data_IF_303187400068
#
_entry.id   IF_303187400068
#
_cell.length_a   1.000
_cell.length_b   1.000
_cell.length_c   1.000
_cell.angle_alpha   90.00
_cell.angle_beta   90.00
_cell.angle_gamma   90.00
#
_symmetry.space_group_name_H-M   'P 1'
#
loop_
_entity.id
_entity.type
_entity.pdbx_description
1 polymer ?
#
# COMPACT_ATOMS: atom_id res chain seq x y z
N UNK A 1 -24.19 -11.79 3.50
CA UNK A 1 -23.52 -11.91 2.31
C UNK A 1 -22.77 -12.92 2.27
N UNK A 2 -22.49 -13.19 0.75
CA UNK A 2 -20.88 -14.44 0.69
C UNK A 2 -20.60 -13.76 -0.28
N UNK A 3 -19.12 -13.30 0.38
CA UNK A 3 -18.44 -12.78 -0.77
C UNK A 3 -17.11 -13.37 -0.93
N UNK A 4 -16.50 -13.69 -2.01
CA UNK A 4 -15.24 -14.50 -2.87
C UNK A 4 -14.07 -13.19 -2.71
N UNK A 5 -13.39 -13.26 -1.71
CA UNK A 5 -12.29 -12.24 -1.63
C UNK A 5 -10.83 -12.70 -2.42
N UNK A 6 -10.33 -12.52 -3.55
CA UNK A 6 -9.34 -12.52 -4.18
C UNK A 6 -8.39 -11.40 -4.03
N UNK A 7 -7.28 -11.86 -3.61
CA UNK A 7 -5.49 -10.74 -3.25
C UNK A 7 -4.48 -11.58 -3.94
N UNK A 8 -4.47 -11.22 -5.03
CA UNK A 8 -3.03 -12.13 -5.60
C UNK A 8 -1.57 -11.42 -5.48
N UNK A 9 -1.59 -10.50 -4.48
CA UNK A 9 -0.26 -10.39 -3.83
C UNK A 9 -0.29 -9.92 -2.47
N UNK A 10 -0.66 -10.61 -1.59
CA UNK A 10 -0.48 -10.56 0.03
C UNK A 10 0.03 -9.91 0.73
N UNK A 11 0.60 -8.68 0.37
CA UNK A 11 2.00 -7.54 1.19
C UNK A 11 0.91 -7.79 3.00
N UNK A 12 1.71 -7.23 3.58
CA UNK A 12 1.42 -7.00 4.72
C UNK A 12 -0.25 -5.83 5.42
N UNK A 13 0.24 -4.86 3.98
CA UNK A 13 -1.03 -3.43 3.90
C UNK A 13 -2.47 -4.08 3.40
N UNK A 14 -2.15 -5.15 2.26
CA UNK A 14 -3.69 -5.97 1.86
C UNK A 14 -3.92 -7.11 2.76
N UNK A 15 -3.08 -7.72 3.63
CA UNK A 15 -3.85 -8.37 4.52
C UNK A 15 -4.27 -7.73 5.93
N UNK A 16 -3.75 -6.68 5.89
CA UNK A 16 -4.61 -5.78 7.11
C UNK A 16 -5.71 -4.92 6.62
N UNK A 17 -6.08 -4.42 5.42
CA UNK A 17 -7.24 -4.07 4.37
C UNK A 17 -8.43 -5.40 4.91
N UNK A 18 -8.06 -6.41 4.61
CA UNK A 18 -8.63 -7.72 5.15
C UNK A 18 -9.13 -7.87 5.93
N UNK A 19 -8.48 -7.86 6.84
CA UNK A 19 -8.77 -7.93 8.30
C UNK A 19 -9.96 -6.82 8.76
N UNK A 20 -9.49 -5.91 8.25
CA UNK A 20 -10.31 -4.94 9.33
C UNK A 20 -11.71 -4.91 8.01
N UNK A 21 -11.26 -4.95 6.56
CA UNK A 21 -12.66 -5.14 5.92
C UNK A 21 -13.52 -6.15 6.59
N UNK A 22 -13.27 -7.51 7.09
CA UNK A 22 -14.00 -8.60 7.82
C UNK A 22 -14.08 -7.98 9.49
N UNK A 23 -13.49 -7.36 9.88
CA UNK A 23 -14.03 -7.01 11.54
C UNK A 23 -15.05 -5.62 11.23
N UNK A 24 -15.39 -5.09 10.47
CA UNK A 24 -16.16 -4.11 9.89
C UNK A 24 -17.38 -4.65 9.75
N UNK A 25 -17.51 -5.54 8.86
CA UNK A 25 -18.46 -6.49 8.10
C UNK A 25 -18.98 -7.91 8.97
N UNK A 26 -19.11 -8.03 10.19
CA UNK A 26 -18.81 -9.25 10.76
C UNK A 26 -20.50 -10.16 10.41
N UNK A 27 -21.34 -9.84 9.64
CA UNK A 27 -22.38 -10.48 9.19
C UNK A 27 -22.25 -10.76 7.60
N UNK A 28 -21.00 -10.71 7.37
CA UNK A 28 -20.41 -11.14 5.94
C UNK A 28 -19.98 -12.11 5.96
N UNK A 29 -20.30 -13.20 4.83
CA UNK A 29 -18.88 -14.89 5.07
C UNK A 29 -18.25 -14.50 4.18
N UNK A 30 -17.02 -14.15 4.28
CA UNK A 30 -15.58 -13.82 3.04
C UNK A 30 -14.77 -15.54 2.95
N UNK A 31 -15.08 -15.54 1.96
CA UNK A 31 -13.71 -16.98 1.33
C UNK A 31 -13.15 -16.42 0.51
N UNK A 32 -11.68 -16.46 1.32
CA UNK A 32 -10.34 -15.56 0.82
C UNK A 32 -9.80 -16.78 0.60
N UNK A 33 -9.28 -16.43 -1.00
CA UNK A 33 -8.26 -16.80 -2.16
C UNK A 33 -7.10 -16.11 -2.17
N UNK A 34 -5.63 -16.08 -1.20
CA UNK A 34 -4.76 -14.97 -1.25
C UNK A 34 -3.47 -16.14 -1.76
N UNK A 35 -2.66 -15.11 -2.01
CA UNK A 35 -1.23 -15.63 -2.81
C UNK A 35 -0.11 -14.90 -2.04
N UNK A 36 0.74 -15.27 -1.50
CA UNK A 36 2.06 -14.56 -1.00
C UNK A 36 2.74 -13.57 -2.07
N UNK A 37 3.30 -12.49 -1.15
CA UNK A 37 3.48 -11.67 -1.58
C UNK A 37 5.01 -11.92 -2.71
N UNK A 38 5.31 -12.56 -3.30
CA UNK A 38 6.57 -12.50 -4.14
C UNK A 38 6.48 -13.24 -5.51
N UNK A 39 7.53 -12.89 -6.85
CA UNK A 39 7.39 -12.82 -7.91
C UNK A 39 6.18 -12.19 -8.68
N UNK A 40 6.31 -10.69 -8.49
CA UNK A 40 5.37 -9.94 -8.69
C UNK A 40 5.12 -10.49 -10.22
N UNK A 41 6.20 -10.50 -10.93
CA UNK A 41 5.53 -10.59 -12.38
C UNK A 41 4.58 -11.96 -12.80
N UNK A 42 5.26 -12.99 -12.19
CA UNK A 42 4.40 -14.21 -11.78
C UNK A 42 2.91 -14.17 -11.49
N UNK A 43 2.62 -13.75 -10.23
CA UNK A 43 1.54 -13.42 -9.67
C UNK A 43 0.68 -12.46 -10.47
N UNK A 44 0.95 -11.56 -11.47
CA UNK A 44 -0.24 -10.79 -11.86
C UNK A 44 -0.56 -11.69 -13.15
N UNK A 45 0.41 -12.09 -13.54
CA UNK A 45 -0.16 -13.16 -14.83
C UNK A 45 -0.44 -14.51 -14.76
N UNK A 46 0.16 -15.13 -13.60
CA UNK A 46 -0.12 -16.64 -12.82
C UNK A 46 -1.01 -16.66 -11.82
N UNK A 47 -2.05 -15.69 -11.70
CA UNK A 47 -3.18 -15.65 -10.99
C UNK A 47 -4.35 -16.70 -11.16
N UNK A 48 -4.33 -16.20 -12.28
CA UNK A 48 -5.68 -17.18 -13.21
C UNK A 48 -5.85 -18.77 -13.32
N UNK A 49 -4.12 -18.16 -13.61
CA UNK A 49 -4.19 -20.17 -14.00
C UNK A 49 -3.93 -20.83 -12.95
N UNK A 50 -3.21 -20.35 -11.65
CA UNK A 50 -3.42 -21.33 -10.78
C UNK A 50 -4.69 -21.63 -10.03
N UNK A 51 -5.65 -20.44 -9.58
CA UNK A 51 -6.78 -20.53 -8.92
C UNK A 51 -7.84 -21.01 -10.17
N UNK A 52 -7.96 -21.14 -11.30
CA UNK A 52 -9.04 -21.99 -12.08
C UNK A 52 -8.95 -23.56 -12.19
N UNK A 53 -7.50 -23.74 -12.04
CA UNK A 53 -7.31 -25.65 -11.62
C UNK A 53 -7.06 -26.06 -10.63
N UNK A 54 -6.48 -24.84 -9.53
CA UNK A 54 -6.10 -25.69 -8.28
C UNK A 54 -7.52 -25.21 -7.26
N UNK A 55 -8.17 -24.48 -7.41
CA UNK A 55 -8.80 -23.73 -6.88
C UNK A 55 -10.45 -23.58 -7.15
N UNK A 56 -10.44 -24.53 -8.00
CA UNK A 56 -12.10 -24.53 -9.43
C UNK A 56 -12.79 -24.78 -8.28
N UNK A 57 -12.71 -25.59 -7.32
CA UNK A 57 -14.43 -25.61 -6.13
C UNK A 57 -14.64 -24.45 -5.69
N UNK A 58 -13.89 -23.94 -5.11
CA UNK A 58 -13.82 -23.24 -4.14
C UNK A 58 -14.40 -21.73 -4.97
N UNK A 59 -13.57 -21.54 -6.31
CA UNK A 59 -14.31 -20.31 -7.31
C UNK A 59 -15.96 -20.49 -7.73
N UNK A 60 -16.20 -22.12 -7.84
CA UNK A 60 -17.74 -21.81 -8.17
C UNK A 60 -18.41 -22.54 -7.46
N UNK A 61 -17.99 -22.23 -6.22
CA UNK A 61 -18.99 -22.50 -4.93
C UNK A 61 -20.42 -21.04 -5.28
N UNK A 62 -20.98 -21.01 -4.33
CA UNK A 62 -22.15 -19.69 -4.34
C UNK A 62 -21.92 -18.78 -3.80
N UNK A 63 -21.65 -17.39 -4.76
CA UNK A 63 -21.39 -15.85 -3.92
C UNK A 63 -22.07 -15.07 -4.17
N UNK A 64 -22.50 -14.23 -3.55
CA UNK A 64 -23.39 -12.95 -3.94
C UNK A 64 -22.27 -11.68 -5.08
N UNK A 65 -21.07 -12.21 -4.72
CA UNK A 65 -20.32 -10.74 -5.35
C UNK A 65 -18.67 -11.41 -5.41
N UNK A 66 -17.90 -10.85 -6.10
CA UNK A 66 -16.42 -11.16 -6.15
C UNK A 66 -15.67 -9.99 -5.84
N UNK A 67 -15.14 -9.60 -4.72
CA UNK A 67 -14.21 -8.63 -4.32
C UNK A 67 -12.59 -8.95 -4.98
N UNK A 68 -12.19 -8.37 -5.74
CA UNK A 68 -10.60 -8.34 -5.98
C UNK A 68 -9.54 -7.24 -5.87
N UNK A 69 -8.68 -7.46 -5.71
CA UNK A 69 -7.70 -6.60 -5.81
C UNK A 69 -6.61 -6.53 -6.95
N UNK A 70 -6.12 -5.12 -7.52
CA UNK A 70 -5.94 -4.62 -8.46
C UNK A 70 -4.72 -5.63 -9.43
N UNK A 71 -3.86 -6.51 -8.22
CA UNK A 71 -3.42 -7.43 -8.85
C UNK A 71 -3.96 -8.53 -9.85
N UNK A 72 -5.33 -8.84 -9.34
CA UNK A 72 -6.31 -9.97 -9.65
C UNK A 72 -6.48 -9.62 -11.38
N UNK A 73 -5.64 -10.32 -11.95
CA UNK A 73 -6.01 -10.73 -13.51
C UNK A 73 -7.79 -11.49 -13.32
N UNK A 74 -8.83 -10.07 -13.33
CA UNK A 74 -10.40 -10.26 -13.03
C UNK A 74 -10.68 -10.84 -14.35
N UNK A 75 -9.92 -10.36 -15.44
CA UNK A 75 -10.84 -10.57 -16.97
C UNK A 75 -10.49 -11.86 -17.22
N UNK A 76 -9.30 -12.29 -17.33
CA UNK A 76 -9.08 -13.65 -17.44
C UNK A 76 -9.75 -14.75 -16.68
N UNK A 77 -9.56 -14.46 -15.58
CA UNK A 77 -10.35 -15.64 -14.13
C UNK A 77 -11.74 -15.57 -15.14
N UNK A 78 -12.49 -14.12 -15.08
CA UNK A 78 -13.80 -14.76 -15.35
C UNK A 78 -13.85 -15.40 -16.49
N UNK A 79 -12.97 -15.21 -17.73
CA UNK A 79 -12.79 -16.04 -18.99
C UNK A 79 -12.83 -17.94 -18.97
N UNK A 80 -11.50 -18.06 -17.85
CA UNK A 80 -11.31 -19.19 -17.23
C UNK A 80 -12.96 -20.26 -16.17
N UNK A 81 -13.42 -19.29 -15.57
CA UNK A 81 -14.19 -19.71 -14.52
C UNK A 81 -15.98 -18.99 -14.88
N UNK A 82 -16.41 -19.31 -16.00
CA UNK A 82 -17.46 -18.49 -16.20
C UNK A 82 -18.53 -18.29 -15.32
N UNK A 83 -18.97 -18.56 -14.23
CA UNK A 83 -19.40 -18.16 -12.79
C UNK A 83 -19.34 -16.91 -12.41
N UNK A 84 -18.25 -16.82 -12.18
CA UNK A 84 -17.18 -15.46 -12.09
C UNK A 84 -18.24 -14.15 -12.58
N UNK A 85 -18.18 -14.32 -14.12
CA UNK A 85 -18.60 -13.81 -15.22
C UNK A 85 -20.00 -13.42 -14.64
N UNK A 86 -21.07 -14.07 -14.06
CA UNK A 86 -22.44 -13.60 -13.69
C UNK A 86 -22.69 -12.68 -12.16
N UNK A 87 -21.43 -12.71 -11.26
CA UNK A 87 -21.35 -12.42 -10.07
C UNK A 87 -20.89 -10.43 -10.10
N UNK A 88 -21.78 -10.20 -9.57
CA UNK A 88 -21.39 -8.56 -9.11
C UNK A 88 -20.03 -8.24 -8.74
N UNK A 89 -18.80 -7.89 -9.02
CA UNK A 89 -17.70 -7.69 -8.89
C UNK A 89 -17.20 -6.01 -8.82
N UNK A 90 -16.04 -5.83 -7.48
CA UNK A 90 -15.57 -4.74 -7.09
C UNK A 90 -14.25 -5.55 -7.43
N UNK A 91 -13.48 -3.84 -7.76
CA UNK A 91 -12.01 -4.54 -8.02
C UNK A 91 -11.39 -2.91 -7.20
N UNK A 92 -10.64 -3.50 -5.92
CA UNK A 92 -9.68 -2.51 -5.12
C UNK A 92 -8.75 -2.32 -5.14
N UNK A 93 -8.23 -1.37 -5.84
CA UNK A 93 -7.08 -0.54 -5.98
C UNK A 93 -6.11 -0.03 -5.06
N UNK A 94 -5.12 -1.02 -4.74
CA UNK A 94 -4.03 -0.43 -3.34
C UNK A 94 -2.86 0.37 -3.69
N UNK A 95 -2.72 -0.06 -4.80
CA UNK A 95 -2.03 0.99 -5.91
C UNK A 95 -2.55 0.45 -7.51
N UNK A 96 -1.51 1.22 -8.39
CA UNK A 96 -1.95 1.36 -9.81
C UNK A 96 -0.57 0.98 -10.27
N UNK A 97 -0.27 0.44 -11.54
CA UNK A 97 1.08 -0.09 -12.44
C UNK A 97 1.07 1.10 -13.12
N UNK A 98 0.72 2.24 -13.53
CA UNK A 98 0.53 3.01 -14.29
C UNK A 98 1.69 4.60 -12.90
N UNK A 99 1.39 4.62 -12.26
CA UNK A 99 2.16 5.44 -11.21
C UNK A 99 2.97 4.99 -10.78
N UNK A 100 3.29 3.78 -10.44
CA UNK A 100 4.51 2.80 -10.19
C UNK A 100 5.52 3.15 -10.17
N UNK A 101 6.82 3.54 -9.52
CA UNK A 101 8.22 4.05 -9.91
C UNK A 101 9.02 3.14 -10.72
N UNK A 102 9.34 2.89 -11.51
CA UNK A 102 9.90 2.03 -12.58
C UNK A 102 11.42 1.88 -11.97
N UNK A 103 11.69 0.58 -11.76
CA UNK A 103 13.32 0.55 -12.09
C UNK A 103 14.10 0.98 -13.01
N UNK A 104 14.95 0.91 -13.78
CA UNK A 104 15.37 1.09 -15.07
C UNK A 104 15.59 -0.29 -15.25
N UNK A 105 15.63 -1.14 -14.11
CA UNK A 105 15.61 -2.63 -14.76
C UNK A 105 14.76 -3.35 -14.70
N UNK A 106 13.60 -2.67 -14.45
CA UNK A 106 12.13 -3.17 -14.24
C UNK A 106 11.65 -3.80 -15.84
N UNK A 107 11.32 -4.88 -16.19
CA UNK A 107 10.19 -5.76 -16.77
C UNK A 107 9.06 -6.01 -17.35
N UNK A 108 8.58 -5.78 -18.26
CA UNK A 108 6.73 -6.34 -17.95
C UNK A 108 5.72 -5.20 -17.84
N UNK A 109 6.22 -3.38 -17.74
CA UNK A 109 5.44 -2.76 -17.16
C UNK A 109 4.14 -2.86 -17.86
N UNK A 110 4.29 -2.80 -19.35
CA UNK A 110 3.12 -2.89 -20.33
C UNK A 110 2.21 -3.59 -19.84
N UNK A 111 2.80 -5.20 -19.50
CA UNK A 111 2.26 -6.41 -19.14
C UNK A 111 1.13 -6.09 -18.00
N UNK A 112 1.56 -6.09 -17.49
CA UNK A 112 0.92 -5.12 -15.47
C UNK A 112 0.37 -4.00 -15.65
N UNK A 113 0.16 -3.34 -16.53
CA UNK A 113 -0.57 -1.91 -17.17
C UNK A 113 -1.82 -2.14 -17.64
N UNK A 114 -1.79 -3.65 -19.02
CA UNK A 114 -2.76 -4.23 -19.60
C UNK A 114 -3.24 -5.47 -18.18
N UNK A 115 -2.96 -5.62 -17.93
CA UNK A 115 -3.37 -6.75 -16.53
C UNK A 115 -4.91 -5.53 -15.83
N UNK A 116 -4.19 -4.44 -15.30
CA UNK A 116 -4.98 -3.83 -14.57
C UNK A 116 -6.36 -3.12 -15.36
N UNK A 117 -5.79 -2.81 -16.93
CA UNK A 117 -6.82 -2.67 -17.69
C UNK A 117 -7.94 -3.08 -17.64
N UNK A 118 -8.00 -4.25 -18.04
CA UNK A 118 -8.64 -5.76 -18.54
C UNK A 118 -9.41 -5.82 -17.05
N UNK A 119 -8.40 -5.61 -16.16
CA UNK A 119 -9.25 -5.95 -14.99
C UNK A 119 -10.39 -5.27 -14.36
N UNK A 120 -10.12 -3.86 -15.02
CA UNK A 120 -10.81 -2.69 -14.46
C UNK A 120 -12.14 -2.60 -15.45
N UNK A 121 -11.75 -2.84 -16.58
CA UNK A 121 -12.55 -3.52 -17.42
C UNK A 121 -14.29 -4.20 -17.57
N UNK A 122 -13.22 -5.29 -16.73
CA UNK A 122 -14.30 -6.40 -16.64
C UNK A 122 -15.27 -6.51 -15.34
N UNK A 123 -14.51 -5.26 -14.29
CA UNK A 123 -15.13 -5.17 -12.96
C UNK A 123 -16.56 -4.56 -13.20
N UNK A 124 -17.62 -4.47 -12.24
CA UNK A 124 -18.79 -3.57 -12.57
C UNK A 124 -18.52 -2.32 -11.17
N UNK A 125 -17.46 -2.29 -10.69
CA UNK A 125 -16.94 -1.43 -9.77
C UNK A 125 -15.34 -1.01 -9.40
N UNK A 126 -15.01 -0.52 -9.45
CA UNK A 126 -13.55 0.24 -9.02
C UNK A 126 -13.29 1.22 -7.64
N UNK A 127 -12.88 0.78 -6.99
CA UNK A 127 -12.60 1.80 -5.34
C UNK A 127 -11.26 1.48 -5.41
N UNK A 128 -11.24 2.63 -5.20
CA UNK A 128 -9.15 2.98 -4.89
C UNK A 128 -9.17 3.47 -2.84
N UNK A 129 -7.96 3.19 -2.87
CA UNK A 129 -7.67 4.02 -1.54
C UNK A 129 -7.58 5.65 -1.69
N UNK A 130 -7.05 6.00 -2.71
CA UNK A 130 -7.10 7.28 -2.43
C UNK A 130 -7.63 7.92 -3.59
N UNK A 131 -7.61 9.67 -3.62
CA UNK A 131 -8.24 10.25 -5.21
C UNK A 131 -6.78 10.44 -5.75
N UNK A 132 -5.42 10.33 -5.30
CA UNK A 132 -4.06 10.39 -6.59
C UNK A 132 -4.33 8.94 -6.95
N UNK A 133 -4.55 7.80 -6.33
CA UNK A 133 -4.75 6.19 -6.76
C UNK A 133 -5.40 6.27 -8.09
N UNK A 134 -6.86 6.93 -7.98
CA UNK A 134 -8.00 6.98 -9.04
C UNK A 134 -7.38 7.99 -10.18
N UNK A 135 -6.79 9.13 -10.29
CA UNK A 135 -6.67 9.85 -10.82
C UNK A 135 -5.23 9.72 -11.48
N UNK A 136 -4.45 9.01 -10.59
CA UNK A 136 -2.89 8.93 -11.72
C UNK A 136 -3.12 7.13 -12.21
N UNK A 137 -4.31 6.38 -12.25
CA UNK A 137 -4.35 5.22 -12.72
C UNK A 137 -5.51 5.63 -14.34
N UNK A 138 -6.06 6.64 -13.90
CA UNK A 138 -7.40 7.15 -15.39
C UNK A 138 -6.37 7.85 -16.23
N UNK A 139 -5.25 8.57 -16.06
CA UNK A 139 -4.31 9.66 -16.62
C UNK A 139 -3.40 8.52 -17.46
N UNK A 140 -3.01 7.43 -16.50
CA UNK A 140 -1.94 6.91 -17.29
C UNK A 140 -2.32 5.68 -18.12
N UNK A 141 -4.33 5.41 -18.14
CA UNK A 141 -4.48 4.33 -19.07
C UNK A 141 -4.86 5.85 -20.39
N UNK A 142 -5.10 6.67 -20.17
CA UNK A 142 -5.10 7.57 -21.21
C UNK A 142 -3.85 7.91 -22.26
N UNK A 143 -3.12 7.77 -21.61
CA UNK A 143 -1.16 7.95 -21.89
C UNK A 143 -1.29 6.83 -22.44
N UNK A 144 -1.90 5.91 -22.06
CA UNK A 144 -1.46 4.34 -22.82
C UNK A 144 -2.06 4.20 -23.79
N UNK A 145 -3.34 4.88 -24.09
CA UNK A 145 -4.14 4.76 -25.34
C UNK A 145 -3.85 5.43 -25.94
N UNK A 146 -2.89 6.96 -25.77
CA UNK A 146 -2.29 7.46 -26.88
C UNK A 146 -1.12 7.16 -27.12
N UNK A 147 -0.91 6.47 -26.59
CA UNK A 147 0.54 5.36 -27.22
C UNK A 147 0.53 4.14 -28.36
N UNK A 148 -0.86 3.71 -28.20
CA UNK A 148 -1.09 2.59 -29.03
C UNK A 148 -1.36 2.83 -30.06
N UNK A 149 -0.58 2.14 -31.34
CA UNK A 149 -0.40 1.82 -32.80
C UNK A 149 -1.95 2.61 -33.52
N UNK A 150 -2.53 1.81 -33.54
CA UNK A 150 -4.10 1.36 -34.16
C UNK A 150 -4.98 1.15 -33.55
N UNK A 151 -6.24 1.55 -34.23
CA UNK A 151 -7.46 0.87 -33.96
C UNK A 151 -7.89 1.41 -32.06
N UNK A 152 -7.31 2.01 -31.69
CA UNK A 152 -7.60 2.58 -29.67
C UNK A 152 -8.91 2.99 -29.92
N UNK A 153 -9.70 2.60 -28.92
CA UNK A 153 -11.18 2.91 -28.87
C UNK A 153 -11.06 4.39 -28.14
N UNK A 154 -11.88 5.18 -28.39
CA UNK A 154 -11.92 6.34 -27.45
C UNK A 154 -12.88 6.52 -26.30
N UNK A 155 -12.38 7.17 -25.24
CA UNK A 155 -13.35 7.15 -23.89
C UNK A 155 -13.07 6.01 -23.10
N UNK A 156 -12.08 5.63 -23.20
CA UNK A 156 -11.96 4.09 -22.03
C UNK A 156 -11.71 4.81 -20.83
N UNK A 157 -10.92 5.84 -20.66
CA UNK A 157 -10.72 6.66 -19.19
C UNK A 157 -12.14 7.09 -18.46
N UNK A 158 -13.24 7.65 -19.33
CA UNK A 158 -14.30 8.17 -19.01
C UNK A 158 -15.04 7.24 -18.65
N UNK A 159 -14.94 6.08 -19.37
CA UNK A 159 -15.96 4.62 -19.17
C UNK A 159 -15.34 4.11 -17.54
N UNK A 160 -14.54 4.14 -17.65
CA UNK A 160 -13.27 4.07 -16.17
C UNK A 160 -14.03 4.77 -14.81
N UNK A 161 -14.33 5.99 -15.26
CA UNK A 161 -14.27 7.17 -13.53
C UNK A 161 -15.24 6.69 -13.54
N UNK A 162 -16.77 6.47 -14.14
CA UNK A 162 -17.94 6.70 -14.49
C UNK A 162 -18.36 5.79 -13.26
N UNK A 163 -17.30 4.62 -12.99
CA UNK A 163 -17.77 3.65 -11.75
C UNK A 163 -16.51 3.14 -10.98
N UNK A 164 -15.84 4.48 -10.80
CA UNK A 164 -14.28 4.40 -9.71
C UNK A 164 -15.10 5.33 -8.60
N UNK A 165 -14.87 5.09 -7.19
CA UNK A 165 -14.83 6.09 -6.38
C UNK A 165 -13.41 5.82 -5.79
N UNK A 166 -13.60 6.40 -4.79
CA UNK A 166 -12.37 6.30 -3.48
C UNK A 166 -12.95 5.93 -2.23
N UNK A 167 -12.71 4.79 -1.35
CA UNK A 167 -12.61 4.30 -0.11
C UNK A 167 -11.14 4.03 0.01
N UNK A 168 -10.73 4.94 0.81
CA UNK A 168 -9.77 4.54 1.81
C UNK A 168 -9.48 3.26 2.39
N UNK A 169 -8.08 2.91 2.88
CA UNK A 169 -7.98 2.04 3.83
C UNK A 169 -7.86 2.49 5.17
N UNK A 170 -8.67 2.04 6.01
CA UNK A 170 -9.32 2.20 7.38
C UNK A 170 -7.48 2.56 8.50
N UNK A 171 -7.44 3.14 9.24
CA UNK A 171 -6.16 3.50 9.79
C UNK A 171 -6.28 3.01 11.21
N UNK A 172 -5.24 2.41 11.93
CA UNK A 172 -5.60 2.37 12.99
C UNK A 172 -5.59 3.01 14.04
N UNK A 173 -6.83 3.78 14.76
CA UNK A 173 -6.93 4.99 15.50
C UNK A 173 -6.98 4.52 17.13
N UNK A 174 -6.80 3.46 17.18
CA UNK A 174 -6.82 2.50 18.89
C UNK A 174 -5.65 2.72 19.37
N UNK A 175 -5.97 3.67 20.25
CA UNK A 175 -4.31 4.09 21.85
C UNK A 175 -3.83 2.77 22.22
N UNK A 176 -2.19 3.87 22.74
CA UNK A 176 -1.73 2.20 23.13
C UNK A 176 -1.88 1.70 24.19
N UNK A 177 -2.14 0.53 24.43
CA UNK A 177 -2.56 -0.39 25.28
C UNK A 177 -1.82 -0.66 26.41
N UNK A 178 -1.78 0.09 27.72
CA UNK A 178 -0.93 0.60 29.11
C UNK A 178 -0.14 1.71 28.87
N UNK A 179 0.89 1.30 29.96
CA UNK A 179 2.08 2.07 30.43
C UNK A 179 2.92 1.59 29.06
N UNK A 180 2.75 2.39 27.91
CA UNK A 180 3.60 1.72 26.60
C UNK A 180 5.18 2.26 26.82
N UNK A 181 6.44 1.35 26.02
CA UNK A 181 7.35 1.67 26.92
C UNK A 181 7.58 3.24 26.21
N UNK A 182 8.84 4.17 26.93
CA UNK A 182 9.39 5.42 26.46
C UNK A 182 10.32 5.20 25.76
N UNK A 183 9.76 5.49 24.04
CA UNK A 183 11.05 5.43 23.74
C UNK A 183 11.52 6.70 23.57
N UNK A 184 11.30 8.00 23.54
CA UNK A 184 11.68 9.25 23.35
C UNK A 184 12.18 9.40 24.88
N UNK A 185 13.47 10.45 25.16
CA UNK A 185 13.68 10.88 26.28
C UNK A 185 13.32 11.90 26.66
N UNK A 186 13.44 12.56 27.98
CA UNK A 186 12.35 13.46 28.55
C UNK A 186 11.36 13.94 28.37
N UNK A 187 10.86 14.70 29.56
CA UNK A 187 9.71 14.58 29.75
C UNK A 187 8.98 16.34 29.13
N UNK A 188 8.03 16.37 29.02
CA UNK A 188 7.54 17.87 28.92
C UNK A 188 7.06 17.64 27.18
N UNK A 189 6.80 19.33 27.37
CA UNK A 189 6.91 19.95 25.26
C UNK A 189 7.87 20.03 25.04
N UNK A 190 8.49 20.24 23.99
CA UNK A 190 8.90 21.07 22.70
C UNK A 190 8.92 22.69 23.23
N UNK A 191 9.77 23.91 23.25
CA UNK A 191 11.69 23.37 23.19
C UNK A 191 12.18 22.71 24.58
N UNK A 192 11.56 22.45 25.69
CA UNK A 192 11.93 22.32 27.01
C UNK A 192 12.74 20.35 26.75
N UNK A 193 12.24 20.05 25.29
CA UNK A 193 13.02 18.88 25.36
C UNK A 193 13.77 18.95 23.90
N UNK A 194 14.30 17.86 23.21
CA UNK A 194 14.70 17.49 22.36
C UNK A 194 13.02 17.46 21.25
N UNK A 195 12.95 17.91 20.28
CA UNK A 195 12.11 17.57 19.23
C UNK A 195 11.83 16.42 18.68
N UNK A 196 11.12 15.19 18.80
CA UNK A 196 10.60 13.93 18.04
C UNK A 196 10.18 13.89 17.34
N UNK A 197 10.92 13.01 16.07
CA UNK A 197 10.79 13.15 14.68
C UNK A 197 10.21 11.53 14.58
N UNK A 198 9.33 10.80 13.59
CA UNK A 198 9.50 9.83 13.35
C UNK A 198 9.26 9.64 11.99
N UNK A 199 9.98 8.76 11.04
CA UNK A 199 9.92 8.34 9.65
C UNK A 199 9.54 7.18 10.15
N UNK A 200 8.34 6.62 9.27
CA UNK A 200 7.45 4.91 9.12
C UNK A 200 7.53 5.24 7.42
N UNK A 201 8.19 3.87 7.88
CA UNK A 201 8.48 3.33 6.19
C UNK A 201 9.61 2.33 5.96
N UNK A 202 9.09 1.62 4.96
CA UNK A 202 10.40 0.24 4.74
C UNK A 202 11.50 1.12 3.68
N UNK A 203 12.34 0.28 4.42
CA UNK A 203 13.77 0.30 3.89
C UNK A 203 14.53 0.32 2.61
N UNK A 204 12.98 0.93 1.56
CA UNK A 204 13.19 0.80 0.41
C UNK A 204 13.57 2.46 -0.70
N UNK A 205 14.13 1.79 -1.75
CA UNK A 205 14.41 3.18 -2.85
C UNK A 205 13.03 3.73 -2.85
N UNK A 206 11.76 3.65 -2.78
CA UNK A 206 10.68 4.24 -3.19
C UNK A 206 10.37 5.43 -2.00
N UNK A 207 10.99 4.84 -0.53
CA UNK A 207 10.65 6.21 0.64
C UNK A 207 11.77 6.90 0.96
N UNK A 208 12.65 7.08 -0.33
CA UNK A 208 13.13 8.37 -0.50
C UNK A 208 14.58 8.53 0.73
N UNK A 209 14.96 7.27 0.95
CA UNK A 209 16.07 7.81 1.77
C UNK A 209 17.04 8.54 1.64
N UNK A 210 17.70 8.83 0.43
CA UNK A 210 18.04 10.44 0.18
C UNK A 210 17.56 11.82 -0.01
N UNK A 211 16.48 11.77 0.55
CA UNK A 211 15.54 13.10 0.78
C UNK A 211 15.69 13.02 2.37
N UNK A 212 15.67 12.22 2.74
CA UNK A 212 15.90 11.77 4.54
C UNK A 212 17.41 12.11 4.87
N UNK A 213 17.93 11.61 3.97
CA UNK A 213 19.40 12.35 3.99
C UNK A 213 19.74 13.59 4.43
N UNK A 214 19.19 13.78 3.13
CA UNK A 214 19.02 15.61 3.26
C UNK A 214 18.64 16.09 3.85
N UNK A 215 17.50 16.22 4.50
CA UNK A 215 17.06 17.06 5.63
C UNK A 215 17.43 16.32 6.57
N UNK A 216 17.88 15.16 7.29
CA UNK A 216 18.99 15.32 8.50
C UNK A 216 20.39 16.52 8.55
N UNK A 217 20.64 16.27 7.46
CA UNK A 217 22.14 17.13 7.37
C UNK A 217 21.48 19.05 7.43
N UNK A 218 20.26 19.21 7.03
CA UNK A 218 19.91 20.56 7.14
C UNK A 218 19.82 20.51 8.81
N UNK A 219 18.72 19.33 9.16
CA UNK A 219 18.68 19.83 10.70
C UNK A 219 19.88 19.65 11.65
N UNK A 220 20.67 19.19 11.47
CA UNK A 220 22.29 19.37 12.13
C UNK A 220 23.00 21.12 11.47
N UNK A 221 22.75 21.21 10.75
CA UNK A 221 23.28 22.32 10.43
C UNK A 221 22.42 23.66 10.62
N UNK A 222 21.10 23.28 11.32
CA UNK A 222 20.62 24.10 11.89
C UNK A 222 20.72 24.44 14.00
N UNK A 223 21.36 23.22 14.15
CA UNK A 223 21.20 23.10 15.29
C UNK A 223 20.06 23.13 16.26
N UNK A 224 19.31 22.28 15.41
CA UNK A 224 18.30 21.51 16.37
C UNK A 224 18.71 20.73 16.97
N UNK A 225 17.95 20.54 18.04
CA UNK A 225 18.14 19.60 18.95
C UNK A 225 16.93 18.35 18.44
N UNK A 226 17.09 17.58 18.08
CA UNK A 226 16.03 16.37 17.83
C UNK A 226 16.57 14.75 17.90
N UNK A 227 15.61 14.02 18.73
CA UNK A 227 15.53 12.68 18.62
C UNK A 227 14.91 11.86 17.20
N UNK A 228 15.38 11.09 16.72
CA UNK A 228 14.64 10.29 15.55
C UNK A 228 14.30 9.66 15.43
N UNK A 229 13.26 8.21 15.52
CA UNK A 229 12.34 6.97 15.58
C UNK A 229 12.74 6.55 13.83
N UNK A 230 13.52 5.37 13.15
CA UNK A 230 13.33 5.03 12.02
C UNK A 230 12.41 3.72 11.96
N UNK A 231 11.42 3.50 11.59
CA UNK A 231 10.45 2.68 12.06
C UNK A 231 9.64 1.94 10.78
N UNK A 232 10.44 0.82 10.46
CA UNK A 232 9.69 0.04 9.29
C UNK A 232 10.31 -1.86 8.94
N UNK A 233 9.82 -2.06 8.23
CA UNK A 233 10.78 -3.42 7.85
C UNK A 233 12.00 -3.05 6.73
N UNK A 234 13.23 -3.80 7.28
CA UNK A 234 14.57 -3.89 6.83
C UNK A 234 14.25 -4.95 5.53
N UNK A 235 14.75 -4.60 4.56
CA UNK A 235 15.14 -6.01 3.34
C UNK A 235 16.61 -6.24 3.77
N UNK A 236 16.83 -7.52 3.17
CA UNK A 236 18.23 -8.43 3.02
C UNK A 236 19.17 -7.19 1.76
N UNK A 237 18.12 -6.56 0.96
CA UNK A 237 18.51 -5.44 0.22
C UNK A 237 18.54 -4.50 0.77
N UNK A 238 18.80 -3.50 1.19
CA UNK A 238 18.83 -2.20 1.57
C UNK A 238 19.55 -0.80 0.58
N UNK A 239 18.51 -0.13 0.52
CA UNK A 239 19.82 0.86 -0.27
C UNK A 239 20.45 1.07 0.84
N UNK A 240 22.05 1.92 0.40
CA UNK A 240 23.13 1.80 0.82
C UNK A 240 23.15 3.23 1.68
N UNK A 241 21.84 3.92 1.23
CA UNK A 241 22.03 5.37 2.12
C UNK A 241 21.48 5.17 3.38
N UNK A 242 20.59 4.09 3.59
CA UNK A 242 19.80 3.87 5.44
C UNK A 242 21.10 3.22 6.06
N UNK A 243 21.80 2.83 5.66
CA UNK A 243 23.32 2.34 6.49
C UNK A 243 24.35 3.90 6.63
N UNK A 244 24.42 4.64 5.64
CA UNK A 244 25.06 5.72 6.04
C UNK A 244 24.38 6.62 6.66
N UNK A 245 22.84 6.81 7.10
CA UNK A 245 22.10 7.43 7.92
C UNK A 245 22.48 7.09 9.07
N UNK A 246 21.97 5.63 9.74
CA UNK A 246 22.38 5.15 10.45
C UNK A 246 23.68 5.30 11.32
N UNK A 247 24.73 5.57 10.48
CA UNK A 247 26.40 5.63 11.18
C UNK A 247 26.67 6.81 11.19
N UNK A 248 25.66 8.09 10.45
CA UNK A 248 26.33 9.58 10.28
C UNK A 248 25.79 10.39 11.91
N UNK A 249 23.77 9.59 12.02
CA UNK A 249 23.40 10.24 12.80
C UNK A 249 22.97 9.40 13.88
N UNK A 250 23.65 8.00 14.07
CA UNK A 250 23.22 7.51 15.21
C UNK A 250 23.34 8.01 16.87
N UNK A 251 23.92 9.24 17.08
CA UNK A 251 23.91 9.77 18.47
C UNK A 251 22.17 10.44 18.42
N UNK A 252 21.29 10.69 17.09
CA UNK A 252 19.99 11.21 17.54
C UNK A 252 18.85 10.13 17.23
N UNK A 253 19.16 8.79 16.62
CA UNK A 253 18.54 7.60 16.16
C UNK A 253 18.55 6.66 17.43
N UNK A 254 17.24 6.96 18.03
CA UNK A 254 16.34 6.14 19.39
C UNK A 254 15.77 5.15 19.23
N UNK A 255 15.96 4.26 18.27
CA UNK A 255 15.46 3.58 17.29
C UNK A 255 14.92 2.95 15.78
N UNK A 256 15.98 2.10 14.67
CA UNK A 256 15.90 1.82 13.92
C UNK A 256 15.09 0.44 13.59
N UNK A 257 14.48 0.00 12.68
CA UNK A 257 13.62 -1.20 12.33
C UNK A 257 12.53 -1.40 12.72
N UNK A 258 12.14 -2.65 12.41
CA UNK A 258 10.72 -2.95 12.07
C UNK A 258 10.33 -2.91 13.97
N UNK A 259 9.27 -2.56 14.15
CA UNK A 259 8.71 -2.92 15.34
C UNK A 259 7.41 -4.33 15.47
N UNK A 260 7.45 -5.47 16.07
CA UNK A 260 6.63 -6.50 15.56
C UNK A 260 5.57 -6.19 16.64
N UNK A 261 5.68 -5.43 18.04
CA UNK A 261 4.24 -5.43 18.76
C UNK A 261 3.71 -4.15 18.41
N UNK A 262 2.37 -4.57 17.74
CA UNK A 262 1.69 -3.10 17.66
C UNK A 262 1.70 -2.22 18.85
N UNK A 263 1.28 -2.26 19.94
CA UNK A 263 1.32 -1.86 21.13
C UNK A 263 2.51 -0.58 21.20
N UNK A 264 3.49 -1.21 21.18
CA UNK A 264 4.94 -0.21 20.87
C UNK A 264 5.08 0.41 19.93
N UNK A 265 4.45 -0.29 18.39
CA UNK A 265 4.03 0.85 17.48
C UNK A 265 3.58 1.96 17.56
N UNK A 266 2.31 1.76 18.67
CA UNK A 266 0.85 2.90 18.61
C UNK A 266 1.88 3.64 19.71
N UNK A 267 2.65 2.81 20.45
CA UNK A 267 2.86 3.87 21.66
C UNK A 267 4.06 4.63 20.84
N UNK A 268 5.26 4.65 20.09
CA UNK A 268 6.49 4.86 19.54
C UNK A 268 5.18 6.65 18.78
N UNK A 269 4.37 6.17 17.72
CA UNK A 269 3.98 6.74 17.12
C UNK A 269 2.89 8.25 18.42
N UNK A 270 2.31 7.99 19.25
CA UNK A 270 1.77 9.00 20.09
C UNK A 270 2.90 9.57 20.69
N UNK A 271 3.88 9.54 20.77
CA UNK A 271 4.82 10.08 21.43
C UNK A 271 5.77 11.25 20.64
N UNK A 272 5.64 10.81 19.31
CA UNK A 272 6.39 11.69 18.31
C UNK A 272 5.85 13.29 18.45
N UNK A 273 6.22 14.05 17.75
CA UNK A 273 6.08 15.28 17.36
C UNK A 273 5.69 15.82 16.14
N UNK A 274 6.29 15.23 15.11
CA UNK A 274 6.46 15.35 13.95
C UNK A 274 6.63 13.89 13.84
N UNK A 275 6.01 13.90 12.18
CA UNK A 275 5.77 12.61 11.30
C UNK A 275 6.48 13.05 10.38
N UNK A 276 7.06 12.42 9.28
CA UNK A 276 8.59 12.42 8.31
C UNK A 276 8.02 11.25 6.77
N UNK A 277 7.82 11.91 6.13
CA UNK A 277 7.51 11.78 4.84
C UNK A 277 8.65 11.81 4.04
N UNK A 278 9.06 11.25 3.34
CA UNK A 278 10.49 11.52 2.63
C UNK A 278 10.17 10.50 1.25
N UNK A 279 9.09 9.72 1.22
CA UNK A 279 8.41 8.54 0.18
C UNK A 279 8.35 9.79 -1.36
N UNK A 280 9.03 9.07 -2.13
CA UNK A 280 9.04 9.52 -3.62
C UNK A 280 7.83 9.40 -4.17
N UNK A 281 7.30 8.33 -3.79
CA UNK A 281 5.88 7.94 -4.17
C UNK A 281 4.99 7.37 -3.13
N UNK A 282 3.71 7.54 -2.61
CA UNK A 282 2.76 7.13 -1.91
C UNK A 282 1.27 6.94 -2.48
N UNK A 283 0.69 5.87 -2.40
CA UNK A 283 -0.72 5.11 -2.88
C UNK A 283 -1.66 6.78 -2.13
N UNK A 284 -1.55 5.99 -0.64
CA UNK A 284 -2.22 6.58 0.47
C UNK A 284 -1.36 6.86 2.06
N UNK A 285 -0.46 6.35 1.97
CA UNK A 285 0.52 6.42 3.06
C UNK A 285 -0.29 6.35 4.59
N UNK A 286 -0.28 4.84 4.31
CA UNK A 286 -1.03 4.82 5.82
C UNK A 286 -0.30 5.25 7.16
N UNK A 287 1.17 4.42 7.17
CA UNK A 287 1.86 4.75 8.45
C UNK A 287 1.99 6.71 9.01
N UNK A 288 2.01 7.42 7.73
CA UNK A 288 2.10 8.47 7.74
C UNK A 288 0.84 9.15 8.51
N UNK A 289 -0.59 8.49 7.97
CA UNK A 289 -2.32 8.50 8.70
C UNK A 289 -2.29 8.47 9.81
N UNK A 290 -1.52 7.09 10.10
CA UNK A 290 -1.85 6.75 11.40
C UNK A 290 -0.87 7.24 12.47
N UNK A 291 0.00 8.29 12.26
CA UNK A 291 0.93 9.27 12.97
C UNK A 291 0.23 10.80 13.35
N UNK A 292 -0.49 10.85 12.19
CA UNK A 292 -1.33 12.17 12.33
C UNK A 292 -2.40 11.61 13.08
N UNK A 293 -3.38 10.65 13.18
CA UNK A 293 -4.48 10.69 13.86
C UNK A 293 -4.02 10.30 15.21
N UNK A 294 -2.40 10.19 15.74
CA UNK A 294 -2.13 10.18 16.81
C UNK A 294 -1.32 11.07 17.47
N UNK A 295 -1.62 12.50 16.48
CA UNK A 295 -1.43 13.85 16.92
C UNK A 295 0.13 14.11 16.46
N UNK A 296 0.75 13.41 16.01
CA UNK A 296 1.94 14.00 15.12
C UNK A 296 1.35 15.14 13.66
N UNK A 297 2.22 16.35 14.26
CA UNK A 297 2.17 16.96 12.98
C UNK A 297 2.76 16.75 11.64
#
# INVERSE_FOLDING_TARGET
MRVLLLSAYAAGSHVHWREQLEAMLPDWQFTVLELPPRHFSWRVRGNPLYWSLAERAVLEADYNMVLATSMVDLATLRGLVPSLAQLPSVLYFHENQFAYPVSPNQQGVLEAQMVSLYAALAADRLLFNSGFNRDSFLEGVNSLMQRLPDKVPTGVAERLRNKAAVLPVPIDTEAAGGDGHAFFAGSGTYPDRPLRLVWPGRFEYDKGGGHLLLLLEALEKSGLIYQLALVGQQFRQMPAVFGDIETRFSHRIIHSGYLPNRDDYRALLSQADIVVSTALHEFQGLAVLEAVARGCL
#
